data_IF_631454877479
#
_entry.id   IF_631454877479
#
_cell.length_a   1.000
_cell.length_b   1.000
_cell.length_c   1.000
_cell.angle_alpha   90.00
_cell.angle_beta   90.00
_cell.angle_gamma   90.00
#
_symmetry.space_group_name_H-M   'P 1'
#
loop_
_entity.id
_entity.type
_entity.pdbx_description
1 polymer ?
#
# COMPACT_ATOMS: atom_id res chain seq x y z
N UNK A 1 12.79 2.07 3.25
CA UNK A 1 11.76 2.31 3.53
C UNK A 1 11.27 1.09 4.67
N UNK A 2 11.48 0.18 4.51
CA UNK A 2 10.83 -1.44 5.50
C UNK A 2 11.42 -0.81 6.91
N UNK A 3 12.65 -0.34 6.78
CA UNK A 3 12.65 -0.12 8.24
C UNK A 3 12.29 1.24 9.07
N UNK A 4 11.58 2.06 8.24
CA UNK A 4 11.46 3.11 8.58
C UNK A 4 9.40 3.00 9.14
N UNK A 5 9.66 1.77 8.19
CA UNK A 5 7.81 1.63 8.45
C UNK A 5 7.60 0.71 9.87
N UNK A 6 8.63 0.12 10.05
CA UNK A 6 9.16 -1.12 10.84
C UNK A 6 8.98 -0.06 12.18
N UNK A 7 9.39 0.96 12.42
CA UNK A 7 9.96 2.16 13.48
C UNK A 7 8.71 2.96 13.74
N UNK A 8 8.24 3.28 12.80
CA UNK A 8 6.73 3.69 12.83
C UNK A 8 5.75 2.58 13.73
N UNK A 9 6.19 1.61 13.23
CA UNK A 9 4.94 0.64 13.60
C UNK A 9 5.07 0.06 15.02
N UNK A 10 6.35 -0.11 15.41
CA UNK A 10 6.89 0.07 16.60
C UNK A 10 6.09 0.87 18.09
N UNK A 11 6.26 2.07 17.55
CA UNK A 11 5.55 3.12 18.11
C UNK A 11 3.99 3.60 18.15
N UNK A 12 3.38 3.07 17.25
CA UNK A 12 2.14 2.38 17.42
C UNK A 12 1.93 1.22 17.99
N UNK A 13 2.38 0.09 17.85
CA UNK A 13 2.23 -1.27 19.05
C UNK A 13 2.32 -0.85 20.62
N UNK A 14 3.30 0.20 20.91
CA UNK A 14 3.21 1.03 22.08
C UNK A 14 2.29 1.61 22.43
N UNK A 15 1.78 2.67 21.80
CA UNK A 15 0.52 3.20 21.51
C UNK A 15 -0.81 2.46 22.14
N UNK A 16 -0.85 1.12 21.28
CA UNK A 16 -1.80 0.27 21.03
C UNK A 16 -2.06 -0.33 22.41
N UNK A 17 -1.15 -1.48 22.90
CA UNK A 17 -0.57 -1.61 24.44
C UNK A 17 -1.03 -0.66 25.42
N UNK A 18 -0.10 0.40 25.63
CA UNK A 18 -0.97 1.42 26.44
C UNK A 18 -2.81 1.64 26.54
N UNK A 19 -2.55 1.82 25.35
CA UNK A 19 -4.27 2.69 25.41
C UNK A 19 -5.53 1.43 25.46
N UNK A 20 -4.91 0.18 25.38
CA UNK A 20 -5.76 -0.81 24.00
C UNK A 20 -5.44 -2.67 25.41
N UNK A 21 -4.14 -2.46 25.86
CA UNK A 21 -3.96 -3.32 26.73
C UNK A 21 -3.39 -4.92 25.71
N UNK A 22 -3.36 -4.25 24.76
CA UNK A 22 -2.64 -5.03 23.72
C UNK A 22 -2.62 -4.57 22.25
N UNK A 23 -1.35 -4.62 21.42
CA UNK A 23 -1.62 -4.39 20.31
C UNK A 23 -2.10 -5.17 19.30
N UNK A 24 -2.47 -3.98 18.16
CA UNK A 24 -3.49 -4.50 16.80
C UNK A 24 -2.87 -5.76 16.34
N UNK A 25 -3.86 -6.94 15.94
CA UNK A 25 -3.67 -7.97 15.11
C UNK A 25 -3.28 -7.30 13.60
N UNK A 26 -2.78 -8.97 13.02
CA UNK A 26 -2.09 -8.35 11.26
C UNK A 26 -3.91 -7.85 10.70
N UNK A 27 -4.98 -8.52 11.07
CA UNK A 27 -6.39 -8.48 10.85
C UNK A 27 -6.90 -6.79 10.73
N UNK A 28 -6.81 -6.44 12.02
CA UNK A 28 -7.10 -5.26 12.64
C UNK A 28 -6.35 -4.26 11.57
N UNK A 29 -4.59 -4.28 11.60
CA UNK A 29 -4.07 -3.68 10.28
C UNK A 29 -4.30 -3.67 9.17
N UNK A 30 -4.73 -4.58 8.78
CA UNK A 30 -5.30 -4.57 7.52
C UNK A 30 -7.12 -4.13 7.14
N UNK A 31 -7.65 -4.24 8.27
CA UNK A 31 -9.01 -3.27 8.36
C UNK A 31 -8.03 -1.59 8.11
N UNK A 32 -7.58 -0.59 9.02
CA UNK A 32 -7.15 0.12 9.18
C UNK A 32 -6.86 0.40 7.33
N UNK A 33 -5.79 -0.34 6.78
CA UNK A 33 -5.38 -0.31 5.40
C UNK A 33 -6.47 0.16 4.56
N UNK A 34 -7.97 -0.89 4.86
CA UNK A 34 -9.35 -0.55 4.06
C UNK A 34 -9.91 0.81 3.98
N UNK A 35 -9.40 1.47 5.22
CA UNK A 35 -9.58 3.20 5.30
C UNK A 35 -9.03 3.58 4.65
N UNK A 36 -7.80 3.55 4.55
CA UNK A 36 -7.03 4.45 4.04
C UNK A 36 -7.10 4.06 2.39
N UNK A 37 -6.78 2.79 2.26
CA UNK A 37 -7.74 2.97 0.54
C UNK A 37 -8.78 3.30 -0.18
N UNK A 38 -9.63 3.74 1.05
CA UNK A 38 -11.39 4.21 1.01
C UNK A 38 -10.93 5.36 0.46
N UNK A 39 -10.17 6.28 1.45
CA UNK A 39 -9.46 7.25 1.49
C UNK A 39 -9.05 8.02 -0.24
N UNK A 40 -7.84 6.98 -0.03
CA UNK A 40 -7.43 7.51 -1.61
C UNK A 40 -8.47 7.42 -2.47
N UNK A 41 -9.47 6.15 -2.60
CA UNK A 41 -10.19 6.02 -3.55
C UNK A 41 -10.95 7.69 -3.85
N UNK A 42 -11.46 8.41 -3.03
CA UNK A 42 -12.10 9.60 -2.61
C UNK A 42 -11.41 11.01 -3.80
N UNK A 43 -9.88 10.47 -2.89
CA UNK A 43 -8.89 11.77 -3.79
C UNK A 43 -9.00 11.31 -4.99
N UNK A 44 -8.85 9.98 -5.40
CA UNK A 44 -8.27 9.64 -6.99
C UNK A 44 -9.70 10.59 -7.55
N UNK A 45 -10.59 10.45 -7.02
CA UNK A 45 -12.13 11.03 -7.58
C UNK A 45 -12.11 12.07 -7.94
N UNK A 46 -11.38 13.13 -6.53
CA UNK A 46 -11.11 14.35 -6.56
C UNK A 46 -10.28 14.93 -7.73
N UNK A 47 -8.79 14.01 -8.11
CA UNK A 47 -8.11 14.38 -8.91
C UNK A 47 -8.90 14.56 -10.31
N UNK A 48 -9.57 13.57 -10.81
CA UNK A 48 -10.35 13.42 -12.17
C UNK A 48 -11.39 14.08 -12.13
N UNK A 49 -11.64 15.45 -11.01
CA UNK A 49 -12.74 16.02 -11.43
C UNK A 49 -14.00 15.87 -10.80
N UNK A 50 -14.41 15.06 -10.43
CA UNK A 50 -15.35 14.08 -10.08
C UNK A 50 -16.44 14.81 -8.87
N UNK A 51 -14.93 15.37 -7.80
CA UNK A 51 -15.15 15.69 -6.93
C UNK A 51 -14.33 16.68 -6.19
N UNK A 52 -13.97 17.97 -6.93
CA UNK A 52 -12.76 18.91 -6.93
C UNK A 52 -12.33 19.47 -5.18
N UNK A 53 -11.34 19.56 -4.87
CA UNK A 53 -11.47 20.61 -3.83
C UNK A 53 -9.90 20.96 -3.51
N UNK A 54 -9.44 21.88 -2.93
CA UNK A 54 -8.45 22.69 -2.69
C UNK A 54 -7.54 21.53 -1.70
N UNK A 55 -5.84 21.25 -2.28
CA UNK A 55 -5.38 20.76 -1.33
C UNK A 55 -5.01 19.36 -1.98
N UNK A 56 -5.76 18.69 -2.87
CA UNK A 56 -5.71 17.35 -3.49
C UNK A 56 -4.23 16.62 -3.92
N UNK A 57 -3.57 17.42 -4.26
CA UNK A 57 -1.62 16.94 -4.98
C UNK A 57 -1.74 16.32 -3.43
N UNK A 58 -1.07 17.09 -2.61
CA UNK A 58 -0.86 16.75 -1.18
C UNK A 58 -1.47 15.81 -0.32
N UNK A 59 -2.63 16.12 -0.32
CA UNK A 59 -3.20 14.90 0.35
C UNK A 59 -3.56 13.75 -0.37
N UNK A 60 -3.06 13.75 -2.00
CA UNK A 60 -3.04 12.32 -2.42
C UNK A 60 -1.92 11.80 -2.22
N UNK A 61 -0.86 12.43 -2.07
CA UNK A 61 0.37 12.15 -1.60
C UNK A 61 0.18 11.35 -0.09
N UNK A 62 -0.02 11.86 0.69
CA UNK A 62 -0.33 11.45 2.11
C UNK A 62 -0.88 10.21 2.14
N UNK A 63 -2.33 10.02 1.37
CA UNK A 63 -2.66 8.57 1.04
C UNK A 63 -2.15 7.81 0.61
N UNK A 64 -1.29 8.39 -0.72
CA UNK A 64 -0.25 7.09 -1.16
C UNK A 64 0.34 6.75 -0.17
N UNK A 65 1.44 7.21 0.49
CA UNK A 65 2.56 7.02 1.26
C UNK A 65 1.44 6.41 2.42
N UNK A 66 0.59 6.50 3.31
CA UNK A 66 0.05 5.27 3.97
C UNK A 66 -0.85 4.46 3.92
N UNK A 67 -1.16 4.18 2.12
CA UNK A 67 -1.40 2.65 2.04
C UNK A 67 -0.20 2.16 1.34
N UNK A 68 0.63 2.69 1.59
CA UNK A 68 2.00 2.25 1.13
C UNK A 68 2.46 1.28 2.43
N UNK A 69 2.51 2.51 3.28
CA UNK A 69 2.92 2.40 4.91
C UNK A 69 2.21 0.89 5.68
N UNK A 70 1.11 0.93 5.08
CA UNK A 70 0.35 -0.29 5.79
C UNK A 70 0.57 -1.79 5.14
N UNK A 71 0.88 -1.32 3.11
CA UNK A 71 1.39 -2.73 2.99
C UNK A 71 2.43 -3.05 3.28
N UNK A 72 3.71 -2.16 3.54
CA UNK A 72 4.96 -2.89 4.19
C UNK A 72 4.68 -3.15 5.62
N UNK A 73 3.98 -2.62 5.98
CA UNK A 73 3.50 -3.26 7.66
C UNK A 73 2.84 -4.37 7.80
N UNK A 74 1.92 -4.68 7.02
CA UNK A 74 1.69 -5.99 6.31
C UNK A 74 2.72 -7.12 5.95
N UNK A 75 3.99 -7.04 5.09
CA UNK A 75 4.62 -7.49 4.75
C UNK A 75 5.45 -7.72 6.20
N UNK A 76 5.59 -7.18 7.06
CA UNK A 76 6.43 -7.56 8.37
C UNK A 76 5.83 -8.31 8.74
N UNK A 77 4.90 -8.04 9.70
CA UNK A 77 3.62 -9.03 10.30
C UNK A 77 3.41 -10.40 9.50
N UNK A 78 4.01 -10.69 8.20
CA UNK A 78 3.93 -12.15 7.41
C UNK A 78 4.90 -12.49 6.91
N UNK A 79 6.47 -11.88 7.26
CA UNK A 79 7.47 -12.34 7.12
C UNK A 79 7.93 -11.94 5.39
N UNK A 80 7.40 -11.30 4.73
CA UNK A 80 7.47 -11.25 3.29
C UNK A 80 8.47 -10.40 3.06
N UNK A 81 9.04 -11.15 2.00
CA UNK A 81 10.20 -9.82 1.87
C UNK A 81 9.81 -9.44 0.15
N UNK A 82 8.81 -8.40 0.50
CA UNK A 82 7.99 -7.46 -0.25
C UNK A 82 9.02 -6.38 -1.80
N UNK A 83 10.30 -6.87 -1.01
CA UNK A 83 11.29 -6.01 -2.51
C UNK A 83 10.95 -7.03 -3.37
N UNK A 84 12.07 -8.05 -3.06
CA UNK A 84 12.06 -9.52 -4.04
C UNK A 84 10.90 -9.82 -4.54
N UNK A 85 9.52 -10.14 -3.85
CA UNK A 85 8.25 -10.37 -4.73
C UNK A 85 7.57 -9.03 -5.01
N UNK A 86 8.19 -8.16 -5.11
CA UNK A 86 7.72 -7.25 -5.92
C UNK A 86 8.66 -7.36 -7.00
N UNK A 87 9.96 -7.51 -7.44
CA UNK A 87 10.13 -7.61 -8.75
C UNK A 87 10.28 -8.39 -9.42
N UNK A 88 10.18 -10.04 -8.60
CA UNK A 88 9.95 -11.82 -9.50
C UNK A 88 8.61 -11.02 -10.35
N UNK A 89 7.65 -10.09 -9.28
CA UNK A 89 6.24 -10.08 -9.88
C UNK A 89 6.23 -9.41 -11.53
N UNK A 90 7.11 -8.19 -11.31
CA UNK A 90 7.09 -7.34 -12.64
C UNK A 90 8.10 -7.93 -13.84
N UNK A 91 8.82 -9.10 -13.12
CA UNK A 91 9.81 -10.20 -14.16
C UNK A 91 8.60 -10.68 -14.63
N UNK A 92 7.93 -11.40 -13.83
CA UNK A 92 6.84 -12.01 -14.38
C UNK A 92 5.78 -12.05 -15.26
N UNK A 93 5.10 -10.20 -15.24
CA UNK A 93 4.22 -9.38 -16.00
C UNK A 93 5.14 -9.01 -17.23
N UNK A 94 6.45 -9.01 -17.16
CA UNK A 94 7.07 -8.39 -18.71
C UNK A 94 7.59 -9.43 -19.33
N UNK A 95 7.62 -10.74 -18.77
CA UNK A 95 8.08 -11.85 -19.69
C UNK A 95 6.05 -12.47 -19.91
N UNK A 96 5.89 -11.50 -19.68
CA UNK A 96 3.88 -12.12 -20.07
C UNK A 96 3.63 -11.37 -21.35
N UNK A 97 3.32 -9.96 -21.10
CA UNK A 97 3.11 -9.16 -22.23
C UNK A 97 4.51 -9.18 -23.28
N UNK A 98 5.44 -9.95 -23.24
CA UNK A 98 6.73 -10.07 -24.05
C UNK A 98 6.22 -11.19 -25.18
N UNK A 99 5.54 -12.06 -24.46
CA UNK A 99 5.14 -13.35 -24.53
C UNK A 99 4.04 -13.32 -25.74
N UNK A 100 3.28 -12.34 -25.18
CA UNK A 100 1.83 -11.97 -25.82
C UNK A 100 2.25 -11.28 -27.14
N UNK A 101 3.62 -10.28 -27.17
CA UNK A 101 4.27 -9.51 -28.25
C UNK A 101 4.47 -10.70 -29.27
N UNK A 102 4.83 -11.55 -28.94
CA UNK A 102 5.43 -12.96 -30.21
C UNK A 102 4.14 -13.62 -30.25
N UNK A 103 2.87 -13.70 -29.90
CA UNK A 103 1.63 -14.37 -30.09
C UNK A 103 1.00 -13.65 -31.30
N UNK A 104 1.20 -12.42 -31.62
CA UNK A 104 -0.06 -11.86 -32.60
C UNK A 104 1.09 -11.58 -33.92
N UNK A 105 0.35 -12.49 -34.70
CA UNK A 105 0.87 -12.45 -36.12
C UNK A 105 0.53 -10.79 -36.54
N UNK A 106 1.74 -9.81 -36.96
CA UNK A 106 1.49 -8.94 -37.48
C UNK A 106 1.78 -8.84 -38.95
N UNK A 107 0.23 -9.56 -39.47
CA UNK A 107 -0.33 -9.19 -40.86
C UNK A 107 -1.06 -7.90 -41.29
#
# INVERSE_FOLDING_TARGET
MQARARAVRAQYAALEQERYGREWTPEEIMLGFLGDVGDLAKLVQGKAGVRPRAGLDDALAHELADCLWSVLTLADCYGVDLAAAFDRTMDDLTAHLEGLGHAWPTD
#
